data_IF_054731689570
#
_entry.id   IF_054731689570
#
_cell.length_a   1.000
_cell.length_b   1.000
_cell.length_c   1.000
_cell.angle_alpha   90.00
_cell.angle_beta   90.00
_cell.angle_gamma   90.00
#
_symmetry.space_group_name_H-M   'P 1'
#
loop_
_entity.id
_entity.type
_entity.pdbx_description
1 polymer ?
#
# COMPACT_ATOMS: atom_id res chain seq x y z
N UNK A 1 -0.50 -7.98 29.38
CA UNK A 1 -2.32 -7.67 29.34
C UNK A 1 -2.62 -8.64 28.27
N UNK A 2 -3.51 -9.39 27.83
CA UNK A 2 -4.38 -9.54 26.92
C UNK A 2 -5.40 -9.09 25.85
N UNK A 3 -5.03 -8.42 25.28
CA UNK A 3 -5.60 -7.24 24.45
C UNK A 3 -7.15 -8.00 23.88
N UNK A 4 -8.10 -8.46 24.50
CA UNK A 4 -9.17 -8.99 23.86
C UNK A 4 -10.11 -7.33 23.42
N UNK A 5 -10.52 -7.76 22.10
CA UNK A 5 -11.50 -6.84 22.10
C UNK A 5 -12.58 -6.53 22.89
N UNK A 6 -13.49 -5.37 23.37
CA UNK A 6 -14.40 -5.54 24.63
C UNK A 6 -15.37 -6.25 23.52
N UNK A 7 -16.53 -6.76 24.55
CA UNK A 7 -17.92 -6.98 24.01
C UNK A 7 -18.28 -6.09 23.00
N UNK A 8 -19.36 -5.97 22.22
CA UNK A 8 -20.04 -4.53 21.39
C UNK A 8 -20.96 -4.19 22.66
N UNK A 9 -20.55 -3.21 22.70
CA UNK A 9 -21.03 -2.01 23.84
C UNK A 9 -22.95 -2.09 23.25
N UNK A 10 -23.26 -2.08 22.08
CA UNK A 10 -24.88 -1.96 21.69
C UNK A 10 -25.08 -3.28 21.02
N UNK A 11 -26.37 -3.24 20.50
CA UNK A 11 -26.82 -3.81 19.43
C UNK A 11 -27.00 -3.28 17.92
N UNK A 12 -26.04 -3.08 17.53
CA UNK A 12 -26.41 -2.16 16.00
C UNK A 12 -27.87 -2.25 15.17
N UNK A 13 -27.90 -3.78 15.41
CA UNK A 13 -29.31 -3.85 14.72
C UNK A 13 -30.71 -3.92 15.09
N UNK A 14 -30.47 -4.13 16.25
CA UNK A 14 -31.92 -3.55 17.33
C UNK A 14 -32.36 -2.33 16.47
N UNK A 15 -30.89 -1.53 16.84
CA UNK A 15 -31.13 0.34 16.67
C UNK A 15 -31.71 0.69 14.84
N UNK A 16 -30.81 -0.22 14.20
CA UNK A 16 -31.00 0.10 12.84
C UNK A 16 -31.21 -1.66 11.85
N UNK A 17 -32.08 -1.63 11.69
CA UNK A 17 -32.64 -3.31 11.46
C UNK A 17 -32.51 -3.42 9.76
N UNK A 18 -32.13 -2.34 8.88
CA UNK A 18 -31.88 -2.10 7.71
C UNK A 18 -30.38 -2.48 7.30
N UNK A 19 -30.08 -2.38 8.61
CA UNK A 19 -27.96 -2.79 8.34
C UNK A 19 -27.66 -4.43 8.58
N UNK A 20 -28.63 -4.80 8.95
CA UNK A 20 -28.61 -7.03 8.89
C UNK A 20 -28.51 -7.22 7.57
N UNK A 21 -28.66 -6.67 6.20
CA UNK A 21 -28.82 -6.97 4.90
C UNK A 21 -26.78 -6.84 4.96
N UNK A 22 -26.56 -6.04 5.60
CA UNK A 22 -25.35 -5.51 5.36
C UNK A 22 -24.12 -6.39 5.90
N UNK A 23 -24.40 -7.35 6.84
CA UNK A 23 -23.62 -8.36 7.54
C UNK A 23 -22.52 -8.50 6.72
N UNK A 24 -21.31 -8.80 7.34
CA UNK A 24 -20.26 -8.88 7.03
C UNK A 24 -19.42 -10.13 8.20
N UNK A 25 -18.98 -11.26 8.59
CA UNK A 25 -17.70 -11.83 9.18
C UNK A 25 -16.49 -11.15 8.92
N UNK A 26 -15.78 -11.05 10.19
CA UNK A 26 -14.63 -10.22 10.04
C UNK A 26 -13.77 -10.51 10.93
N UNK A 27 -12.50 -10.39 10.80
CA UNK A 27 -11.80 -10.67 11.86
C UNK A 27 -10.78 -9.73 12.68
N UNK A 28 -11.14 -9.19 13.45
CA UNK A 28 -10.10 -8.03 14.59
C UNK A 28 -8.94 -8.41 14.59
N UNK A 29 -8.02 -7.43 13.88
CA UNK A 29 -6.68 -7.83 14.02
C UNK A 29 -6.26 -6.65 15.38
N UNK A 30 -5.21 -7.57 15.66
CA UNK A 30 -4.54 -6.57 17.47
C UNK A 30 -3.18 -6.31 17.37
N UNK A 31 -2.79 -5.79 15.88
CA UNK A 31 -1.31 -6.10 16.25
C UNK A 31 -0.50 -4.99 16.60
N UNK A 32 1.04 -5.76 16.75
CA UNK A 32 1.95 -4.89 17.90
C UNK A 32 3.01 -4.81 17.45
N UNK A 33 3.80 -3.84 17.39
CA UNK A 33 4.98 -3.22 16.85
C UNK A 33 5.87 -4.83 16.71
N UNK A 34 6.79 -4.92 15.72
CA UNK A 34 7.78 -5.98 15.75
C UNK A 34 8.27 -6.04 15.08
N UNK A 35 9.38 -7.20 14.65
CA UNK A 35 10.56 -6.98 13.66
C UNK A 35 9.51 -8.24 13.03
N UNK A 36 8.54 -8.64 12.54
CA UNK A 36 8.20 -9.64 11.45
C UNK A 36 8.68 -9.89 10.53
N UNK A 37 9.20 -12.09 10.13
CA UNK A 37 9.48 -11.81 8.91
C UNK A 37 8.43 -12.48 7.73
N UNK A 38 9.09 -12.61 6.57
CA UNK A 38 8.41 -12.10 5.35
C UNK A 38 7.12 -13.39 5.67
N UNK A 39 7.64 -14.38 6.15
CA UNK A 39 6.25 -15.31 6.26
C UNK A 39 5.38 -15.91 7.35
N UNK A 40 5.58 -14.28 8.49
CA UNK A 40 4.61 -14.16 9.58
C UNK A 40 3.75 -13.38 9.07
N UNK A 41 2.30 -13.63 9.72
CA UNK A 41 1.23 -12.72 9.53
C UNK A 41 1.70 -11.17 10.08
N UNK A 42 1.86 -10.27 9.33
CA UNK A 42 1.89 -8.89 10.06
C UNK A 42 1.44 -7.88 8.87
N UNK A 43 0.76 -6.21 9.88
CA UNK A 43 0.35 -5.50 8.96
C UNK A 43 1.62 -4.68 8.79
N UNK A 44 2.62 -4.52 7.26
CA UNK A 44 3.13 -4.17 7.16
C UNK A 44 4.58 -4.74 7.45
N UNK A 45 6.07 -4.58 7.22
CA UNK A 45 7.11 -5.45 7.48
C UNK A 45 7.66 -5.69 5.40
N UNK A 46 8.77 -7.00 5.46
CA UNK A 46 9.24 -7.35 4.89
C UNK A 46 8.07 -8.40 4.20
N UNK A 47 7.89 -8.19 3.05
CA UNK A 47 6.77 -9.10 2.37
C UNK A 47 7.72 -10.70 1.38
N UNK A 48 6.93 -11.35 1.79
CA UNK A 48 6.79 -12.60 1.25
C UNK A 48 7.19 -12.94 -0.42
N UNK A 49 6.25 -12.28 -0.74
CA UNK A 49 5.94 -12.19 -2.24
C UNK A 49 5.64 -10.23 -2.64
N UNK A 50 6.04 -9.81 -3.17
CA UNK A 50 7.59 -9.44 -3.97
C UNK A 50 8.67 -9.43 -3.82
N UNK A 51 9.83 -10.00 -4.04
CA UNK A 51 11.19 -10.12 -3.49
C UNK A 51 11.46 -8.77 -4.35
N UNK A 52 11.12 -8.58 -5.40
CA UNK A 52 11.72 -7.82 -6.18
C UNK A 52 10.97 -6.53 -7.08
N UNK A 53 10.78 -5.48 -6.52
CA UNK A 53 10.15 -3.94 -6.98
C UNK A 53 11.15 -4.12 -8.51
N UNK A 54 10.37 -4.40 -9.61
CA UNK A 54 10.39 -4.26 -10.87
C UNK A 54 10.62 -2.87 -11.41
N UNK A 55 9.25 -1.84 -11.67
CA UNK A 55 9.10 -0.43 -11.74
C UNK A 55 8.15 0.18 -10.99
N UNK A 56 8.72 1.39 -10.52
CA UNK A 56 7.55 1.96 -9.98
C UNK A 56 7.37 3.03 -11.21
N UNK A 57 5.84 3.44 -11.20
CA UNK A 57 5.55 4.58 -12.24
C UNK A 57 4.66 5.35 -11.17
N UNK A 58 5.30 6.84 -10.80
CA UNK A 58 4.60 7.39 -9.89
C UNK A 58 3.64 8.53 -10.70
N UNK A 59 2.68 8.95 -10.62
CA UNK A 59 1.98 10.29 -10.93
C UNK A 59 2.86 11.50 -10.72
N UNK A 60 3.54 11.34 -9.81
CA UNK A 60 4.66 12.41 -10.11
C UNK A 60 5.79 12.18 -10.45
N UNK A 61 6.58 13.27 -11.23
CA UNK A 61 8.11 13.18 -11.58
C UNK A 61 8.43 13.29 -10.18
N UNK A 62 8.57 13.90 -9.48
CA UNK A 62 9.57 14.61 -8.17
C UNK A 62 9.02 15.73 -7.70
N UNK A 63 8.68 15.54 -6.01
CA UNK A 63 8.13 16.82 -5.31
C UNK A 63 9.37 17.33 -4.54
N UNK A 64 10.67 16.68 -5.00
CA UNK A 64 12.24 17.54 -4.17
C UNK A 64 12.08 18.04 -3.02
N UNK A 65 11.44 17.11 -2.20
CA UNK A 65 11.32 16.99 -0.75
C UNK A 65 11.65 15.16 -0.32
N UNK A 66 11.23 14.71 -0.80
CA UNK A 66 10.78 12.98 -0.90
C UNK A 66 12.30 12.51 -1.41
N UNK A 67 12.84 13.15 -1.88
CA UNK A 67 13.96 12.30 -2.74
C UNK A 67 13.60 11.40 -3.87
N UNK A 68 12.24 11.43 -4.46
CA UNK A 68 11.82 10.79 -5.90
C UNK A 68 12.94 11.28 -6.85
N UNK A 69 12.57 10.33 -8.06
CA UNK A 69 13.40 10.26 -9.10
C UNK A 69 13.46 11.88 -9.96
N UNK A 70 13.82 11.75 -10.74
CA UNK A 70 14.55 13.20 -11.00
C UNK A 70 15.15 12.90 -12.96
N UNK A 71 14.23 13.16 -13.41
CA UNK A 71 14.50 13.01 -14.83
C UNK A 71 16.30 13.73 -15.19
N UNK A 72 16.91 12.78 -16.10
CA UNK A 72 18.50 13.01 -15.76
C UNK A 72 18.75 14.11 -17.11
N UNK A 73 17.83 14.74 -18.09
CA UNK A 73 17.43 15.76 -18.55
C UNK A 73 17.55 16.88 -18.07
N UNK A 74 17.21 17.11 -16.90
CA UNK A 74 16.80 18.03 -16.42
C UNK A 74 17.34 18.57 -14.67
N UNK A 75 18.74 18.24 -14.80
CA UNK A 75 19.45 18.06 -13.35
C UNK A 75 19.56 19.33 -12.77
N UNK A 76 19.19 20.19 -13.23
CA UNK A 76 19.96 21.91 -12.57
C UNK A 76 18.40 22.73 -12.58
N UNK A 77 17.12 21.70 -12.45
CA UNK A 77 16.09 22.33 -11.81
C UNK A 77 16.18 22.37 -10.05
N UNK A 78 15.20 23.24 -9.39
CA UNK A 78 14.89 23.49 -7.81
C UNK A 78 14.58 21.90 -7.45
N UNK A 79 15.17 21.72 -6.09
CA UNK A 79 14.61 20.86 -5.42
C UNK A 79 13.08 21.32 -4.61
N UNK A 80 12.34 22.29 -4.74
CA UNK A 80 11.16 22.81 -4.43
C UNK A 80 10.21 23.17 -5.35
N UNK A 81 10.49 22.98 -6.76
CA UNK A 81 9.24 22.76 -7.45
C UNK A 81 8.64 21.27 -7.68
N UNK A 82 7.57 20.77 -7.56
CA UNK A 82 6.79 19.55 -8.15
C UNK A 82 6.68 19.84 -9.42
N UNK A 83 7.58 18.48 -10.31
CA UNK A 83 7.14 18.81 -11.86
C UNK A 83 5.84 17.84 -12.11
N UNK A 84 4.88 17.73 -12.56
CA UNK A 84 4.20 17.07 -12.99
C UNK A 84 4.22 17.79 -14.61
N UNK A 85 4.45 16.96 -15.71
CA UNK A 85 3.75 15.53 -15.88
C UNK A 85 4.59 14.45 -16.03
N UNK A 86 4.48 13.13 -15.60
CA UNK A 86 4.71 11.68 -16.37
C UNK A 86 3.74 11.76 -17.18
N UNK A 87 2.82 12.10 -17.36
CA UNK A 87 1.58 11.69 -18.28
C UNK A 87 0.73 10.55 -18.29
N UNK A 88 0.85 10.32 -17.04
CA UNK A 88 0.15 9.25 -16.61
C UNK A 88 -0.38 9.31 -15.17
N UNK A 89 -1.65 9.35 -15.05
CA UNK A 89 -2.60 9.25 -13.57
C UNK A 89 -2.35 7.94 -13.19
N UNK A 90 -1.51 7.24 -11.70
CA UNK A 90 -1.98 6.01 -11.26
C UNK A 90 -3.66 6.94 -10.46
N UNK A 91 -4.33 6.03 -9.96
CA UNK A 91 -5.46 6.23 -9.51
C UNK A 91 -5.76 7.67 -8.39
N UNK A 92 -5.33 7.39 -7.52
CA UNK A 92 -5.65 8.98 -6.56
C UNK A 92 -4.59 9.84 -6.82
N UNK A 93 -3.80 10.05 -7.76
CA UNK A 93 -2.46 10.28 -7.56
C UNK A 93 -1.78 10.15 -6.73
N UNK A 94 -1.34 8.51 -6.54
CA UNK A 94 -0.98 7.35 -6.32
C UNK A 94 0.52 6.96 -7.09
N UNK A 95 1.03 5.79 -6.99
CA UNK A 95 1.78 5.23 -7.55
C UNK A 95 1.67 3.79 -7.93
N UNK A 96 2.11 3.03 -9.07
CA UNK A 96 2.27 1.77 -9.23
C UNK A 96 3.18 1.19 -9.18
N UNK A 97 3.03 -0.08 -8.82
CA UNK A 97 4.51 -0.62 -8.27
C UNK A 97 4.16 -2.16 -9.00
N UNK A 98 5.09 -2.54 -10.10
CA UNK A 98 5.04 -3.86 -10.98
C UNK A 98 6.17 -4.45 -10.05
N UNK A 99 5.80 -6.06 -9.97
CA UNK A 99 6.49 -7.00 -9.71
C UNK A 99 7.13 -8.00 -10.02
N UNK A 100 8.59 -8.41 -10.28
CA UNK A 100 8.73 -9.59 -10.74
C UNK A 100 8.95 -10.87 -9.75
N UNK A 101 8.91 -12.28 -10.10
CA UNK A 101 9.43 -13.31 -9.50
C UNK A 101 10.78 -13.33 -9.71
N UNK A 102 11.94 -13.36 -8.35
CA UNK A 102 13.23 -14.01 -8.68
C UNK A 102 13.28 -14.99 -8.99
N UNK A 103 12.67 -16.10 -8.94
CA UNK A 103 12.90 -17.28 -9.05
C UNK A 103 12.58 -17.74 -10.61
N UNK A 104 11.91 -17.65 -11.20
CA UNK A 104 11.08 -17.42 -12.28
C UNK A 104 10.38 -16.23 -12.93
N UNK A 105 11.51 -15.42 -14.09
CA UNK A 105 11.02 -14.43 -14.43
C UNK A 105 9.35 -14.49 -15.62
N UNK A 106 9.48 -16.19 -15.65
CA UNK A 106 8.38 -15.99 -16.76
C UNK A 106 6.89 -15.97 -16.20
N UNK A 107 7.06 -16.46 -14.55
CA UNK A 107 5.75 -15.89 -14.29
C UNK A 107 4.82 -14.74 -14.22
N UNK A 108 3.59 -14.80 -14.29
CA UNK A 108 2.95 -13.54 -14.38
C UNK A 108 3.38 -12.47 -13.09
N UNK A 109 3.85 -11.23 -13.69
CA UNK A 109 3.91 -10.04 -12.95
C UNK A 109 2.93 -9.64 -12.16
N UNK A 110 2.57 -9.28 -10.85
CA UNK A 110 1.79 -8.59 -9.96
C UNK A 110 2.18 -7.22 -9.83
N UNK A 111 1.26 -6.51 -9.64
CA UNK A 111 1.23 -5.39 -9.67
C UNK A 111 0.63 -4.59 -8.39
N UNK A 112 0.69 -3.74 -7.47
CA UNK A 112 -0.25 -2.70 -6.79
C UNK A 112 -0.50 -0.87 -6.84
N UNK A 113 -1.24 -0.40 -6.69
CA UNK A 113 -1.84 0.69 -6.45
C UNK A 113 -1.78 0.85 -5.37
N UNK A 114 -0.80 2.23 -4.94
CA UNK A 114 -1.33 2.91 -3.59
C UNK A 114 -1.29 4.41 -3.20
#
# INVERSE_FOLDING_TARGET
MSRTTPPRPLDTEALFPELAAHRGTTTRLHPRPGRPEATDSSVGGPLLWPADLLLTVDSSEWDGGSGSWKPQEEPDLPLFRSARPTEVTVGRSGELNVFACPERPGHPRRWCVQ
#
